data_IF_104274644072
#
_entry.id   IF_104274644072
#
_cell.length_a   1.000
_cell.length_b   1.000
_cell.length_c   1.000
_cell.angle_alpha   90.00
_cell.angle_beta   90.00
_cell.angle_gamma   90.00
#
_symmetry.space_group_name_H-M   'P 1'
#
loop_
_entity.id
_entity.type
_entity.pdbx_description
1 polymer ?
#
# COMPACT_ATOMS: atom_id res chain seq x y z
N UNK A 1 -7.78 11.63 0.40
CA UNK A 1 -8.08 12.70 1.11
C UNK A 1 -6.59 13.15 1.86
N UNK A 2 -5.62 12.55 1.81
CA UNK A 2 -4.37 13.21 2.38
C UNK A 2 -4.20 14.71 1.20
N UNK A 3 -4.06 14.73 0.23
CA UNK A 3 -3.88 15.68 -0.63
C UNK A 3 -4.63 17.08 -0.80
N UNK A 4 -6.10 16.62 -0.56
CA UNK A 4 -7.05 17.54 0.45
C UNK A 4 -7.07 18.41 1.25
N UNK A 5 -7.05 17.03 2.63
CA UNK A 5 -6.66 17.86 3.76
C UNK A 5 -5.35 19.36 3.78
N UNK A 6 -3.99 18.32 2.89
CA UNK A 6 -3.29 19.54 2.56
C UNK A 6 -3.09 21.10 2.19
N UNK A 7 -4.11 20.85 0.96
CA UNK A 7 -4.76 21.77 0.26
C UNK A 7 -5.42 22.69 0.79
N UNK A 8 -6.15 22.07 2.14
CA UNK A 8 -7.00 22.57 2.92
C UNK A 8 -6.18 23.69 3.93
N UNK A 9 -5.43 22.85 4.12
CA UNK A 9 -4.64 23.30 5.54
C UNK A 9 -3.00 24.36 5.12
N UNK A 10 -2.86 24.63 4.03
CA UNK A 10 -1.86 25.00 3.11
C UNK A 10 -2.65 26.46 2.51
N UNK A 11 -2.43 27.38 2.49
CA UNK A 11 -2.48 28.47 1.52
C UNK A 11 -2.01 28.75 0.66
N UNK A 12 -2.55 28.44 -0.66
CA UNK A 12 -1.77 29.03 -1.76
C UNK A 12 -1.03 28.10 -2.78
N UNK A 13 -1.47 26.79 -2.28
CA UNK A 13 -1.54 25.62 -3.04
C UNK A 13 -2.94 25.74 -4.11
N UNK A 14 -2.10 25.73 -5.48
CA UNK A 14 -2.47 25.28 -6.72
C UNK A 14 -3.30 24.12 -6.90
N UNK A 15 -4.58 24.03 -8.28
CA UNK A 15 -4.97 22.56 -8.10
C UNK A 15 -3.96 22.24 -8.58
N UNK A 16 -3.40 22.36 -9.83
CA UNK A 16 -2.42 21.53 -10.68
C UNK A 16 -1.21 20.75 -9.60
N UNK A 17 -0.59 21.69 -8.65
CA UNK A 17 0.22 21.52 -7.41
C UNK A 17 -0.13 19.57 -6.89
N UNK A 18 -1.84 19.90 -6.44
CA UNK A 18 -1.94 19.15 -5.28
C UNK A 18 -2.29 17.99 -6.57
N UNK A 19 -2.76 17.89 -7.68
CA UNK A 19 -2.29 17.12 -8.57
C UNK A 19 -1.49 16.23 -9.02
N UNK A 20 -0.59 17.01 -9.03
CA UNK A 20 0.93 16.67 -9.46
C UNK A 20 1.52 15.56 -8.02
N UNK A 21 1.30 16.30 -7.08
CA UNK A 21 1.62 15.34 -5.78
C UNK A 21 0.92 14.35 -5.49
N UNK A 22 -0.50 14.58 -5.80
CA UNK A 22 -1.27 12.90 -5.53
C UNK A 22 -0.06 12.13 -6.69
N UNK A 23 -0.12 12.85 -8.11
CA UNK A 23 0.38 11.44 -9.35
C UNK A 23 2.06 10.97 -8.63
N UNK A 24 2.10 11.66 -7.68
CA UNK A 24 4.14 11.34 -6.90
C UNK A 24 3.80 10.48 -6.01
N UNK A 25 2.45 10.55 -5.46
CA UNK A 25 2.47 9.85 -4.52
C UNK A 25 1.76 8.53 -5.01
N UNK A 26 1.41 8.76 -5.41
CA UNK A 26 0.96 6.98 -6.33
C UNK A 26 2.16 6.57 -6.85
N UNK A 27 2.80 7.12 -7.55
CA UNK A 27 4.31 6.37 -7.82
C UNK A 27 5.09 6.05 -6.62
N UNK A 28 5.10 7.26 -5.50
CA UNK A 28 5.82 6.60 -4.34
C UNK A 28 5.73 4.94 -3.26
N UNK A 29 4.34 4.39 -3.22
CA UNK A 29 3.71 3.55 -2.80
C UNK A 29 4.52 2.69 -4.04
N UNK A 30 4.84 2.95 -4.80
CA UNK A 30 4.97 1.67 -6.01
C UNK A 30 6.75 1.74 -5.96
N UNK A 31 7.33 2.85 -6.11
CA UNK A 31 9.07 2.63 -5.70
C UNK A 31 8.73 2.20 -4.30
N UNK A 32 8.03 1.79 -3.12
CA UNK A 32 8.35 1.27 -2.04
C UNK A 32 8.04 -0.42 -2.14
N UNK A 33 7.26 -0.81 -3.08
CA UNK A 33 7.31 -1.96 -3.48
C UNK A 33 8.35 -2.47 -3.99
N UNK A 34 8.16 -2.01 -5.02
CA UNK A 34 9.67 -2.19 -5.68
C UNK A 34 11.01 -2.35 -4.44
N UNK A 35 11.03 -1.67 -3.68
CA UNK A 35 12.15 -1.24 -2.52
C UNK A 35 12.22 -2.76 -2.27
N UNK A 36 11.20 -3.03 -1.44
CA UNK A 36 10.97 -4.25 -0.47
C UNK A 36 11.24 -5.43 -1.64
N UNK A 37 10.66 -5.52 -2.84
CA UNK A 37 11.15 -6.81 -3.59
C UNK A 37 12.78 -6.84 -3.33
N UNK A 38 13.48 -5.65 -4.31
CA UNK A 38 14.70 -5.47 -3.92
C UNK A 38 15.23 -5.87 -2.95
N UNK A 39 14.93 -5.86 -1.81
CA UNK A 39 15.33 -6.13 -0.24
C UNK A 39 15.29 -7.58 0.40
N UNK A 40 14.19 -8.47 -0.29
CA UNK A 40 14.33 -9.26 0.03
C UNK A 40 15.01 -10.15 -1.32
N UNK A 41 15.48 -9.46 -1.81
CA UNK A 41 16.57 -10.32 -2.61
C UNK A 41 18.18 -10.31 -1.90
N UNK A 42 17.98 -8.85 -1.56
CA UNK A 42 19.64 -8.46 -0.54
C UNK A 42 19.54 -9.56 0.88
N UNK A 43 18.11 -9.65 1.29
CA UNK A 43 18.75 -10.90 2.47
C UNK A 43 18.83 -11.70 2.08
N UNK A 44 18.15 -12.20 1.02
CA UNK A 44 18.58 -13.46 0.22
C UNK A 44 20.01 -14.16 0.06
N UNK A 45 20.81 -12.56 -0.58
CA UNK A 45 22.44 -12.82 -0.60
C UNK A 45 23.15 -13.34 0.74
N UNK A 46 22.68 -13.00 1.66
CA UNK A 46 23.21 -13.92 2.98
C UNK A 46 23.37 -14.82 3.30
N UNK A 47 22.37 -15.46 2.45
CA UNK A 47 22.68 -17.15 2.71
C UNK A 47 23.88 -17.51 1.86
N UNK A 48 24.40 -16.88 1.17
CA UNK A 48 26.01 -17.52 0.74
C UNK A 48 26.88 -17.51 1.35
N UNK A 49 26.81 -16.08 2.35
CA UNK A 49 27.84 -15.56 3.37
C UNK A 49 27.72 -16.89 4.50
N UNK A 50 26.64 -17.53 4.79
CA UNK A 50 26.23 -18.04 5.92
C UNK A 50 26.79 -19.51 5.65
N UNK A 51 26.57 -19.49 3.89
CA UNK A 51 27.42 -21.35 3.64
C UNK A 51 28.89 -21.28 3.63
N UNK A 52 29.55 -19.99 3.40
CA UNK A 52 30.76 -20.09 3.37
C UNK A 52 31.10 -19.92 5.22
N UNK A 53 30.69 -19.62 5.90
CA UNK A 53 31.06 -19.14 7.20
C UNK A 53 30.56 -20.60 7.80
N UNK A 54 29.81 -21.64 7.47
CA UNK A 54 29.49 -22.94 8.15
C UNK A 54 30.65 -24.24 7.55
N UNK A 55 31.15 -23.73 5.90
CA UNK A 55 32.10 -24.72 5.57
C UNK A 55 33.54 -24.05 6.19
N UNK A 56 33.86 -23.25 6.49
CA UNK A 56 35.02 -22.98 7.68
C UNK A 56 35.24 -23.69 9.11
N UNK A 57 34.32 -24.31 9.34
CA UNK A 57 33.97 -24.55 10.74
C UNK A 57 34.62 -25.25 11.18
N UNK A 58 35.74 -25.34 12.42
CA UNK A 58 36.34 -26.72 12.48
C UNK A 58 35.78 -27.85 12.89
N UNK A 59 34.36 -27.98 13.71
CA UNK A 59 33.36 -28.92 13.95
C UNK A 59 32.26 -28.44 13.61
N UNK A 60 31.36 -28.68 12.57
CA UNK A 60 30.40 -28.39 11.80
C UNK A 60 29.49 -29.60 12.06
N UNK A 61 28.33 -28.71 12.68
CA UNK A 61 27.19 -30.14 13.02
C UNK A 61 27.03 -30.94 11.39
N UNK A 62 25.95 -31.54 11.79
CA UNK A 62 25.65 -32.43 10.10
C UNK A 62 24.69 -31.20 9.75
N UNK A 63 23.74 -30.02 10.45
CA UNK A 63 23.13 -29.39 9.55
C UNK A 63 24.23 -28.41 8.47
N UNK A 64 25.09 -27.95 9.35
CA UNK A 64 26.49 -27.39 8.41
C UNK A 64 26.75 -28.40 7.74
N UNK A 65 26.82 -28.88 7.34
CA UNK A 65 27.57 -30.10 6.52
C UNK A 65 26.63 -30.20 4.93
N UNK A 66 25.19 -30.07 5.49
CA UNK A 66 24.36 -30.58 4.58
C UNK A 66 23.33 -28.86 4.20
N UNK A 67 24.05 -27.88 5.11
CA UNK A 67 23.33 -26.46 4.45
C UNK A 67 23.86 -25.99 3.04
N UNK A 68 22.82 -25.61 2.14
CA UNK A 68 23.64 -24.50 1.32
C UNK A 68 22.81 -23.55 1.22
N UNK A 69 23.31 -22.23 0.41
CA UNK A 69 22.45 -21.59 0.08
C UNK A 69 21.18 -21.51 -0.88
N UNK A 70 20.51 -22.11 -0.22
CA UNK A 70 19.56 -22.68 -1.02
C UNK A 70 17.68 -21.49 -1.03
N UNK A 71 18.33 -20.63 -0.24
CA UNK A 71 17.43 -19.40 -0.14
C UNK A 71 17.66 -18.17 -1.35
N UNK A 72 18.86 -18.14 -1.48
CA UNK A 72 19.58 -17.68 -2.48
C UNK A 72 19.66 -17.91 -4.17
N UNK A 73 19.64 -19.38 -4.27
CA UNK A 73 18.84 -20.16 -4.89
C UNK A 73 18.05 -20.74 -5.79
N UNK A 74 16.63 -19.89 -4.55
CA UNK A 74 15.35 -20.03 -4.38
C UNK A 74 15.34 -19.58 -5.67
N UNK A 75 14.00 -20.47 -6.62
CA UNK A 75 13.80 -19.79 -8.24
C UNK A 75 12.67 -18.51 -8.02
N UNK A 76 12.05 -18.52 -6.77
CA UNK A 76 11.56 -17.16 -6.73
C UNK A 76 12.69 -16.18 -6.62
N UNK A 77 13.52 -16.20 -5.36
CA UNK A 77 14.50 -15.08 -5.31
C UNK A 77 15.51 -14.56 -6.33
N UNK A 78 16.06 -16.04 -7.57
CA UNK A 78 16.84 -15.64 -8.20
C UNK A 78 15.64 -14.54 -9.42
N UNK A 79 14.85 -14.77 -9.74
CA UNK A 79 13.31 -13.92 -10.54
C UNK A 79 13.76 -12.43 -9.93
N UNK A 80 13.43 -12.61 -8.87
CA UNK A 80 13.39 -10.96 -8.17
C UNK A 80 15.10 -10.48 -8.45
N UNK A 81 15.83 -10.95 -8.44
CA UNK A 81 17.61 -10.34 -8.76
C UNK A 81 17.56 -10.48 -10.04
N UNK A 82 17.12 -11.10 -10.64
CA UNK A 82 17.44 -10.80 -12.16
C UNK A 82 16.22 -10.24 -13.17
N UNK A 83 15.58 -9.64 -12.39
CA UNK A 83 13.74 -8.79 -12.46
C UNK A 83 14.65 -7.81 -13.33
N UNK A 84 14.55 -7.06 -14.40
CA UNK A 84 15.16 -5.77 -14.91
C UNK A 84 14.52 -4.63 -14.41
N UNK A 85 13.05 -4.73 -14.44
CA UNK A 85 12.36 -3.38 -13.66
C UNK A 85 12.80 -3.27 -12.41
N UNK A 86 12.67 -4.34 -11.81
CA UNK A 86 13.51 -3.93 -9.89
C UNK A 86 14.62 -3.65 -10.07
N UNK A 87 15.38 -3.51 -10.89
CA UNK A 87 16.78 -3.49 -10.81
C UNK A 87 17.00 -1.86 -11.68
N UNK A 88 16.17 -1.40 -12.74
CA UNK A 88 16.31 -0.13 -13.03
C UNK A 88 15.43 0.61 -11.97
N UNK A 89 14.36 0.40 -11.22
CA UNK A 89 13.57 1.37 -10.23
C UNK A 89 15.01 1.02 -9.51
N UNK A 90 15.91 0.31 -8.72
CA UNK A 90 16.73 0.34 -7.27
C UNK A 90 17.53 1.30 -8.37
N UNK A 91 18.21 1.38 -9.43
CA UNK A 91 19.39 2.22 -9.93
C UNK A 91 18.48 3.57 -9.74
N UNK A 92 17.51 3.96 -10.27
CA UNK A 92 17.03 5.09 -10.85
C UNK A 92 16.66 6.01 -8.89
N UNK A 93 16.25 4.82 -7.88
CA UNK A 93 15.87 5.82 -7.31
C UNK A 93 17.02 5.40 -6.08
N UNK A 94 18.45 4.62 -6.12
CA UNK A 94 19.78 4.54 -4.86
C UNK A 94 19.37 4.08 -4.01
N UNK A 95 18.55 2.30 -4.12
CA UNK A 95 18.53 1.52 -3.64
C UNK A 95 19.57 1.43 -2.55
N UNK A 96 20.22 0.93 -3.21
CA UNK A 96 21.41 0.20 -2.74
C UNK A 96 22.69 1.48 -2.13
N UNK A 97 22.18 2.29 -2.22
CA UNK A 97 22.91 3.95 -1.00
C UNK A 97 22.04 3.86 0.30
N UNK A 98 20.73 3.63 0.60
CA UNK A 98 19.82 3.53 1.25
C UNK A 98 20.22 2.21 2.29
N UNK A 99 20.06 1.56 1.11
CA UNK A 99 20.05 -0.20 1.72
C UNK A 99 21.49 -0.53 2.99
N UNK A 100 21.25 -0.64 4.10
CA UNK A 100 22.41 -0.74 5.03
C UNK A 100 22.17 -2.25 5.05
N UNK A 101 23.75 -2.77 4.45
CA UNK A 101 24.28 -4.48 4.84
C UNK A 101 23.99 -4.94 6.16
N UNK A 102 24.11 -4.38 7.49
CA UNK A 102 23.78 -4.16 8.36
C UNK A 102 22.22 -4.77 8.84
N UNK A 103 21.19 -3.91 8.08
CA UNK A 103 20.14 -3.89 8.14
C UNK A 103 19.45 -5.39 7.44
N UNK A 104 19.78 -5.64 6.67
CA UNK A 104 19.87 -6.78 5.64
C UNK A 104 20.26 -8.31 6.33
N UNK A 105 21.45 -8.48 7.01
CA UNK A 105 21.99 -9.07 7.62
C UNK A 105 21.41 -9.57 8.94
N UNK A 106 21.09 -8.73 9.44
CA UNK A 106 20.22 -8.87 10.90
C UNK A 106 19.05 -9.37 10.86
N UNK A 107 18.06 -8.98 9.32
CA UNK A 107 16.95 -9.92 8.91
C UNK A 107 17.28 -11.39 8.49
N UNK A 108 18.14 -11.67 8.00
CA UNK A 108 18.50 -12.67 7.51
C UNK A 108 18.76 -13.69 9.05
N UNK A 109 19.68 -12.87 9.81
CA UNK A 109 19.93 -13.60 11.01
C UNK A 109 18.64 -13.71 11.55
N UNK A 110 18.07 -13.21 12.17
CA UNK A 110 16.84 -13.49 12.81
C UNK A 110 15.98 -14.55 12.05
N UNK A 111 15.52 -14.39 10.74
CA UNK A 111 14.56 -15.39 10.01
C UNK A 111 15.36 -16.83 9.68
N UNK A 112 16.71 -17.37 9.56
CA UNK A 112 18.02 -18.04 9.68
C UNK A 112 17.50 -18.99 10.87
N UNK A 113 17.36 -18.27 11.99
CA UNK A 113 17.09 -19.42 13.07
C UNK A 113 15.91 -19.94 13.00
N UNK A 114 14.53 -19.43 12.43
CA UNK A 114 13.66 -20.02 12.13
C UNK A 114 13.56 -21.73 12.10
N UNK A 115 12.72 -22.55 12.36
CA UNK A 115 12.23 -23.60 12.10
C UNK A 115 12.23 -24.40 10.53
N UNK A 116 11.06 -23.64 10.31
CA UNK A 116 10.90 -23.47 9.28
C UNK A 116 12.06 -23.56 7.61
N UNK A 117 12.96 -22.34 8.18
CA UNK A 117 13.84 -22.05 7.57
C UNK A 117 14.86 -23.58 7.67
N UNK A 118 14.89 -23.63 8.44
CA UNK A 118 16.27 -24.70 8.27
C UNK A 118 15.53 -26.41 7.74
N UNK A 119 13.79 -26.58 7.85
CA UNK A 119 13.06 -27.60 7.65
C UNK A 119 13.22 -27.54 5.50
N UNK A 120 13.10 -26.17 5.24
CA UNK A 120 13.19 -25.43 3.86
C UNK A 120 14.82 -26.67 3.17
N UNK A 121 15.94 -25.67 4.02
CA UNK A 121 16.90 -25.97 3.41
C UNK A 121 17.42 -27.09 3.58
N UNK A 122 17.12 -28.17 4.48
CA UNK A 122 17.36 -29.86 4.57
C UNK A 122 16.14 -30.30 3.40
N UNK A 123 15.00 -30.33 2.86
CA UNK A 123 14.16 -31.03 2.83
C UNK A 123 13.00 -30.14 1.75
N UNK A 124 12.74 -28.83 1.20
CA UNK A 124 12.60 -28.18 0.65
C UNK A 124 12.99 -28.48 -1.07
N UNK A 125 11.98 -29.11 -1.75
CA UNK A 125 12.22 -28.53 -3.13
C UNK A 125 11.54 -28.55 -4.20
N UNK A 126 9.80 -28.80 -3.69
CA UNK A 126 9.43 -28.58 -4.77
C UNK A 126 8.91 -26.89 -4.69
N UNK A 127 7.96 -26.65 -6.11
CA UNK A 127 7.90 -25.19 -6.49
C UNK A 127 6.96 -24.49 -5.34
N UNK A 128 6.14 -25.15 -4.47
CA UNK A 128 5.30 -24.96 -3.25
C UNK A 128 6.10 -24.15 -2.35
N UNK A 129 7.02 -24.66 -2.05
CA UNK A 129 7.93 -25.19 -0.90
C UNK A 129 8.85 -23.61 -1.33
N UNK A 130 9.03 -23.26 -2.77
CA UNK A 130 9.93 -22.67 -2.84
C UNK A 130 9.33 -21.00 -2.72
N UNK A 131 8.10 -20.90 -3.27
CA UNK A 131 6.83 -19.69 -2.64
C UNK A 131 6.65 -19.77 -1.41
N UNK A 132 6.72 -20.55 -0.58
CA UNK A 132 5.96 -20.57 0.81
C UNK A 132 7.10 -20.03 1.64
N UNK A 133 8.61 -20.44 1.43
CA UNK A 133 9.54 -19.73 2.32
C UNK A 133 9.93 -18.19 1.85
N UNK A 134 10.17 -17.75 0.68
CA UNK A 134 9.58 -16.31 0.61
C UNK A 134 8.31 -16.01 1.05
N UNK A 135 7.46 -16.10 1.02
CA UNK A 135 5.82 -15.59 1.78
C UNK A 135 6.22 -15.69 3.21
N UNK A 136 6.72 -16.48 3.75
CA UNK A 136 7.12 -17.08 5.08
C UNK A 136 8.29 -16.20 5.51
N UNK A 137 9.31 -15.43 4.57
CA UNK A 137 10.54 -14.52 5.42
C UNK A 137 9.50 -13.42 4.80
N UNK A 138 8.68 -12.77 4.32
CA UNK A 138 8.24 -11.39 3.94
C UNK A 138 7.09 -11.72 5.03
N UNK A 139 6.47 -12.21 5.18
CA UNK A 139 5.40 -12.16 6.80
C UNK A 139 6.25 -11.72 7.64
N UNK A 140 7.66 -12.50 8.12
CA UNK A 140 8.35 -12.49 9.27
C UNK A 140 8.78 -10.98 9.36
N UNK A 141 9.36 -10.58 8.21
CA UNK A 141 9.51 -9.07 8.16
C UNK A 141 8.44 -7.95 8.60
N UNK A 142 7.34 -8.33 7.66
CA UNK A 142 5.97 -7.25 8.31
C UNK A 142 5.53 -7.02 10.01
N UNK A 143 5.99 -8.70 10.51
CA UNK A 143 5.67 -8.11 12.09
C UNK A 143 6.74 -7.86 12.59
N UNK A 144 7.90 -7.59 12.28
CA UNK A 144 9.38 -6.96 12.79
C UNK A 144 9.07 -5.24 12.96
N UNK A 145 8.96 -4.83 14.72
CA UNK A 145 8.89 -3.06 14.45
C UNK A 145 10.31 -3.14 14.05
N UNK A 146 11.18 -3.24 13.97
CA UNK A 146 12.75 -2.94 13.47
C UNK A 146 12.75 -3.10 12.14
N UNK A 147 11.68 -3.63 11.38
CA UNK A 147 11.67 -3.47 10.14
C UNK A 147 10.55 -2.35 9.59
N UNK A 148 9.66 -2.63 10.27
CA UNK A 148 8.52 -1.44 9.93
C UNK A 148 9.28 0.15 10.39
N UNK A 149 9.60 0.18 11.29
CA UNK A 149 10.36 1.43 11.86
C UNK A 149 11.36 1.86 10.63
N UNK A 150 12.09 1.09 10.18
CA UNK A 150 13.20 1.60 8.82
C UNK A 150 12.73 1.63 7.83
N UNK A 151 11.35 1.18 7.20
CA UNK A 151 10.83 1.08 5.97
C UNK A 151 10.23 2.77 5.88
N UNK A 152 9.97 3.20 7.08
CA UNK A 152 9.05 4.71 7.46
C UNK A 152 9.97 5.16 7.25
N UNK A 153 11.23 5.34 8.01
CA UNK A 153 12.22 6.45 7.89
C UNK A 153 12.80 6.52 6.17
N UNK A 154 12.53 5.86 5.39
CA UNK A 154 13.01 6.02 4.09
C UNK A 154 11.59 6.23 3.27
N UNK A 155 10.37 5.38 3.66
CA UNK A 155 9.19 5.69 3.03
C UNK A 155 8.22 6.08 4.19
N UNK A 156 7.81 7.62 4.29
CA UNK A 156 6.74 8.17 5.34
C UNK A 156 5.44 8.46 5.26
N UNK A 157 4.77 7.32 4.31
CA UNK A 157 3.29 6.71 3.56
C UNK A 157 3.57 5.27 3.87
N UNK A 158 4.68 4.07 4.72
CA UNK A 158 4.58 2.88 4.95
C UNK A 158 3.18 2.55 5.45
N UNK A 159 2.61 3.40 6.91
CA UNK A 159 1.85 2.93 7.46
C UNK A 159 -0.02 3.19 6.68
N UNK A 160 0.12 3.76 5.89
CA UNK A 160 -0.95 3.67 5.05
C UNK A 160 -0.93 2.74 3.83
N UNK A 161 -0.14 2.63 3.20
CA UNK A 161 0.22 1.79 1.65
C UNK A 161 0.58 0.53 2.13
N UNK A 162 0.76 0.31 3.78
CA UNK A 162 1.44 -1.34 3.51
C UNK A 162 0.80 -2.35 3.35
N UNK A 163 -0.86 -2.42 3.75
CA UNK A 163 -1.46 -3.16 3.22
C UNK A 163 -1.88 -3.53 1.83
N UNK A 164 -1.86 -2.44 0.54
CA UNK A 164 -1.78 -2.49 -0.74
C UNK A 164 -0.37 -3.01 -0.91
N UNK A 165 0.31 -2.54 -0.84
CA UNK A 165 2.25 -2.78 -0.81
C UNK A 165 2.08 -4.63 -0.37
N UNK A 166 1.99 -4.90 0.85
CA UNK A 166 1.77 -6.34 1.53
C UNK A 166 1.19 -7.44 0.42
N UNK A 167 -0.32 -7.03 0.11
CA UNK A 167 -1.38 -7.27 -0.63
C UNK A 167 -0.45 -8.04 -1.89
N UNK A 168 -0.06 -6.84 -2.71
CA UNK A 168 0.69 -6.93 -3.94
C UNK A 168 1.77 -7.74 -4.15
N UNK A 169 2.79 -7.78 -3.08
CA UNK A 169 4.14 -8.44 -3.14
C UNK A 169 3.52 -9.89 -2.63
N UNK A 170 2.55 -10.08 -1.55
CA UNK A 170 2.32 -11.76 -1.60
C UNK A 170 1.33 -12.24 -2.88
N UNK A 171 1.20 -11.70 -3.90
CA UNK A 171 0.75 -11.72 -4.82
C UNK A 171 1.54 -11.98 -6.11
N UNK A 172 2.58 -11.11 -6.27
CA UNK A 172 3.71 -11.22 -6.88
C UNK A 172 4.68 -12.80 -7.12
N UNK A 173 4.69 -13.19 -5.06
CA UNK A 173 5.17 -14.46 -4.82
C UNK A 173 4.34 -15.51 -5.29
N UNK A 174 3.28 -15.55 -5.10
CA UNK A 174 2.32 -16.28 -5.56
C UNK A 174 2.26 -16.86 -7.12
N UNK A 175 1.87 -15.86 -7.87
CA UNK A 175 2.20 -15.78 -9.42
C UNK A 175 3.34 -16.53 -9.97
N UNK A 176 4.15 -16.60 -9.41
CA UNK A 176 5.56 -16.99 -9.89
C UNK A 176 5.18 -18.27 -10.69
N UNK A 177 4.43 -18.02 -11.44
CA UNK A 177 4.31 -19.25 -12.41
C UNK A 177 5.26 -19.22 -13.52
N UNK A 178 5.98 -19.60 -13.92
CA UNK A 178 6.60 -19.68 -15.29
C UNK A 178 7.08 -18.25 -15.83
N UNK A 179 8.26 -17.96 -15.96
CA UNK A 179 8.93 -17.11 -16.61
C UNK A 179 8.46 -15.67 -16.58
N UNK A 180 7.33 -14.96 -16.72
CA UNK A 180 6.96 -14.06 -16.63
C UNK A 180 7.63 -12.87 -16.12
N UNK A 181 8.40 -11.70 -16.10
CA UNK A 181 8.49 -10.88 -15.78
C UNK A 181 7.34 -10.46 -15.08
N UNK A 182 7.67 -9.65 -13.96
CA UNK A 182 7.07 -9.06 -13.01
C UNK A 182 6.21 -8.01 -14.08
N UNK A 183 5.13 -7.88 -14.35
CA UNK A 183 4.68 -7.13 -15.14
C UNK A 183 4.20 -6.07 -15.13
N UNK A 184 4.07 -4.90 -15.41
CA UNK A 184 3.52 -3.58 -15.20
C UNK A 184 1.78 -3.62 -14.49
N UNK A 185 1.33 -5.27 -14.94
CA UNK A 185 -0.10 -5.32 -14.11
C UNK A 185 -0.20 -5.10 -12.99
N UNK A 186 0.80 -5.27 -11.73
CA UNK A 186 0.82 -5.28 -10.64
C UNK A 186 1.30 -3.47 -10.47
N UNK A 187 1.40 -2.92 -11.25
CA UNK A 187 1.84 -1.34 -10.84
C UNK A 187 0.02 -1.14 -10.58
N UNK A 188 0.10 -0.04 -10.27
CA UNK A 188 -1.16 1.27 -10.49
C UNK A 188 -2.21 0.76 -11.75
N UNK A 189 -3.69 0.57 -11.91
CA UNK A 189 -4.14 0.25 -12.59
C UNK A 189 -4.50 1.87 -12.90
N UNK A 190 -4.37 2.38 -14.29
CA UNK A 190 -4.79 3.39 -14.11
C UNK A 190 -6.66 3.70 -14.12
N UNK A 191 -7.77 2.51 -14.20
CA UNK A 191 -8.63 2.31 -13.78
C UNK A 191 -8.97 2.99 -12.20
N UNK A 192 -7.75 2.64 -11.17
CA UNK A 192 -7.92 3.35 -9.55
C UNK A 192 -7.33 4.40 -9.40
N UNK A 193 -6.41 4.59 -9.82
CA UNK A 193 -5.66 5.79 -9.90
C UNK A 193 -5.78 7.50 -10.87
N UNK A 194 -5.68 6.63 -11.75
CA UNK A 194 -6.06 7.53 -12.81
C UNK A 194 -7.90 8.11 -12.79
N UNK A 195 -8.52 6.60 -13.07
CA UNK A 195 -9.87 6.76 -13.65
C UNK A 195 -10.73 7.49 -12.37
N UNK A 196 -10.05 6.76 -11.04
CA UNK A 196 -11.35 6.84 -10.02
C UNK A 196 -10.03 8.52 -8.99
N UNK A 197 -9.23 8.05 -8.59
CA UNK A 197 -8.62 8.90 -7.37
C UNK A 197 -8.35 10.09 -8.02
N UNK A 198 -7.71 10.07 -8.85
CA UNK A 198 -7.64 11.29 -9.76
C UNK A 198 -8.38 12.20 -10.00
N UNK A 199 -9.48 11.81 -10.62
CA UNK A 199 -10.72 12.29 -11.03
C UNK A 199 -11.52 12.67 -9.69
N UNK A 200 -11.94 12.06 -9.26
CA UNK A 200 -12.31 12.45 -7.42
C UNK A 200 -11.88 13.53 -6.71
N UNK A 201 -10.07 13.45 -6.42
CA UNK A 201 -9.12 14.86 -6.06
C UNK A 201 -9.56 15.58 -6.90
N UNK A 202 -9.63 15.83 -8.45
CA UNK A 202 -9.97 16.82 -9.28
C UNK A 202 -11.32 17.53 -9.33
N UNK A 203 -12.38 16.64 -8.98
CA UNK A 203 -14.05 16.89 -8.76
C UNK A 203 -14.17 17.82 -7.36
N UNK A 204 -13.28 17.59 -6.41
CA UNK A 204 -13.84 18.11 -4.87
C UNK A 204 -12.94 19.26 -5.25
N UNK A 205 -11.73 19.49 -6.06
CA UNK A 205 -10.93 20.88 -5.88
C UNK A 205 -11.54 21.43 -6.70
N UNK A 206 -12.05 21.29 -7.54
CA UNK A 206 -13.11 22.12 -9.03
C UNK A 206 -14.17 22.88 -8.71
N UNK A 207 -14.46 21.68 -7.64
CA UNK A 207 -16.44 21.96 -7.04
C UNK A 207 -16.51 22.22 -5.59
N UNK A 208 -15.32 22.77 -5.02
CA UNK A 208 -15.06 23.01 -3.48
C UNK A 208 -16.43 23.54 -2.63
N UNK A 209 -16.63 25.16 -3.85
CA UNK A 209 -18.14 25.60 -3.12
C UNK A 209 -19.43 25.24 -3.76
N UNK A 210 -19.41 24.43 -4.65
CA UNK A 210 -20.50 23.62 -4.87
C UNK A 210 -20.91 22.89 -4.16
N UNK A 211 -19.68 21.96 -3.53
CA UNK A 211 -20.08 21.47 -2.40
C UNK A 211 -20.47 21.95 -0.70
N UNK A 212 -19.73 22.61 -0.79
CA UNK A 212 -19.64 23.52 1.01
C UNK A 212 -21.62 24.16 0.73
N UNK A 213 -21.85 24.75 -0.83
CA UNK A 213 -23.57 25.48 -0.78
C UNK A 213 -24.72 23.85 -0.70
N UNK A 214 -24.37 22.57 -1.09
CA UNK A 214 -24.99 21.68 -0.52
C UNK A 214 -24.78 21.13 0.89
N UNK A 215 -24.02 21.42 1.29
CA UNK A 215 -23.29 20.93 2.72
C UNK A 215 -24.13 21.80 3.71
N UNK A 216 -23.94 22.77 3.62
CA UNK A 216 -24.07 24.27 4.54
C UNK A 216 -25.67 23.83 5.17
N UNK A 217 -26.86 23.93 4.60
CA UNK A 217 -27.80 23.99 4.93
C UNK A 217 -28.06 22.74 5.75
N UNK A 218 -27.55 21.18 6.08
CA UNK A 218 -27.49 20.23 6.43
C UNK A 218 -26.68 20.36 7.65
N UNK A 219 -25.99 20.93 7.92
CA UNK A 219 -24.92 20.81 9.06
C UNK A 219 -25.35 22.87 9.72
N UNK A 220 -25.98 23.00 9.55
CA UNK A 220 -27.05 24.29 10.16
C UNK A 220 -26.58 24.42 11.87
N UNK A 221 -26.93 23.28 12.11
CA UNK A 221 -27.18 23.11 13.55
C UNK A 221 -25.97 22.46 14.44
N UNK A 222 -24.99 22.79 13.26
CA UNK A 222 -23.22 22.71 13.95
C UNK A 222 -22.50 23.31 13.46
N UNK A 223 -21.60 24.23 14.26
CA UNK A 223 -20.80 25.15 13.93
C UNK A 223 -19.96 24.57 12.93
N UNK A 224 -20.02 25.62 12.04
CA UNK A 224 -18.95 24.99 10.63
C UNK A 224 -17.46 25.00 11.11
N UNK A 225 -17.16 25.94 12.03
CA UNK A 225 -16.00 25.99 12.49
C UNK A 225 -15.26 25.02 13.20
N UNK A 226 -16.09 23.92 13.99
CA UNK A 226 -15.77 23.13 14.81
C UNK A 226 -15.82 21.40 14.17
N UNK A 227 -16.42 22.08 12.86
CA UNK A 227 -15.88 20.64 12.18
C UNK A 227 -14.52 19.92 12.27
N UNK A 228 -13.97 19.40 11.92
CA UNK A 228 -12.66 18.80 12.10
C UNK A 228 -12.39 18.57 10.53
N UNK A 229 -11.31 19.59 10.06
CA UNK A 229 -11.12 19.17 9.04
C UNK A 229 -11.06 18.01 7.83
N UNK A 230 -10.66 17.05 8.72
CA UNK A 230 -10.78 15.73 8.25
C UNK A 230 -12.09 14.82 7.69
N UNK A 231 -12.77 15.63 8.79
CA UNK A 231 -14.07 15.15 8.56
C UNK A 231 -15.21 15.86 7.56
N UNK A 232 -14.86 16.79 7.48
CA UNK A 232 -15.33 18.02 6.11
C UNK A 232 -14.89 17.41 4.39
N UNK A 233 -13.72 17.12 5.20
CA UNK A 233 -12.40 16.43 3.52
C UNK A 233 -13.11 15.24 2.81
N UNK A 234 -13.80 13.96 3.89
CA UNK A 234 -14.22 12.95 4.13
C UNK A 234 -15.78 13.07 3.42
N UNK A 235 -16.39 13.98 3.98
CA UNK A 235 -17.76 14.36 3.53
C UNK A 235 -17.86 15.19 2.11
N UNK A 236 -16.71 15.90 2.05
CA UNK A 236 -17.02 15.67 0.53
C UNK A 236 -16.46 15.13 -0.16
N UNK A 237 -15.19 14.33 -0.21
CA UNK A 237 -15.27 13.20 -1.12
C UNK A 237 -16.39 12.20 -1.44
N UNK A 238 -16.64 11.82 -0.39
CA UNK A 238 -18.26 10.91 -0.39
C UNK A 238 -19.22 11.45 -1.14
N UNK A 239 -19.55 12.49 -0.84
CA UNK A 239 -20.68 12.95 -2.02
C UNK A 239 -19.88 13.63 -3.41
N UNK A 240 -18.60 14.03 -3.77
CA UNK A 240 -18.08 14.00 -5.03
C UNK A 240 -18.36 12.50 -5.75
N UNK A 241 -18.00 11.58 -4.78
CA UNK A 241 -18.13 10.46 -5.15
C UNK A 241 -19.31 9.64 -5.67
N UNK A 242 -20.38 9.59 -5.14
CA UNK A 242 -21.85 9.76 -5.58
C UNK A 242 -22.26 10.04 -6.27
N UNK A 243 -21.70 11.46 -6.99
CA UNK A 243 -22.14 12.23 -8.26
C UNK A 243 -21.41 12.15 -9.22
N UNK A 244 -20.50 11.60 -9.31
CA UNK A 244 -19.31 11.54 -10.63
C UNK A 244 -19.45 10.11 -10.82
N UNK A 245 -19.48 9.21 -9.47
CA UNK A 245 -19.17 8.00 -10.18
C UNK A 245 -20.63 6.94 -9.94
N UNK A 246 -21.57 6.90 -10.99
CA UNK A 246 -22.81 5.80 -11.56
C UNK A 246 -22.41 4.65 -11.05
N UNK A 247 -21.54 3.72 -10.94
CA UNK A 247 -21.32 2.40 -11.08
C UNK A 247 -21.13 2.15 -9.62
N UNK A 248 -20.83 2.90 -8.77
CA UNK A 248 -20.53 2.59 -7.30
C UNK A 248 -22.05 2.80 -6.29
N UNK A 249 -22.26 2.24 -5.70
CA UNK A 249 -23.60 2.17 -4.61
C UNK A 249 -23.60 3.55 -3.56
N UNK A 250 -24.04 4.12 -3.73
CA UNK A 250 -24.09 4.90 -2.60
C UNK A 250 -24.06 4.61 -1.49
N UNK A 251 -24.57 3.41 -0.82
CA UNK A 251 -24.12 2.96 0.43
C UNK A 251 -23.09 2.51 0.60
N UNK A 252 -22.63 2.16 -0.90
CA UNK A 252 -20.79 1.18 -0.54
C UNK A 252 -19.92 3.25 0.17
N UNK A 253 -20.16 3.40 -1.19
CA UNK A 253 -19.76 5.48 -0.76
C UNK A 253 -19.57 5.58 0.58
N UNK A 254 -20.65 5.57 0.95
CA UNK A 254 -21.11 6.03 2.98
C UNK A 254 -20.77 5.35 3.32
N UNK A 255 -20.30 4.15 3.52
CA UNK A 255 -19.46 2.72 4.49
C UNK A 255 -18.43 3.02 4.26
N UNK A 256 -17.60 3.20 3.40
CA UNK A 256 -15.88 2.93 2.86
C UNK A 256 -15.74 4.72 3.75
N UNK A 257 -16.41 6.01 3.64
CA UNK A 257 -15.76 7.24 4.01
C UNK A 257 -16.54 6.68 5.50
N UNK A 258 -17.06 6.17 6.51
CA UNK A 258 -17.52 6.03 7.78
C UNK A 258 -16.05 5.09 7.90
N UNK A 259 -15.42 4.27 7.63
CA UNK A 259 -14.38 3.73 8.15
C UNK A 259 -13.52 4.48 7.95
N UNK A 260 -13.25 5.24 6.64
CA UNK A 260 -12.02 6.15 6.79
C UNK A 260 -12.01 7.32 8.34
N UNK A 261 -13.65 7.82 8.49
CA UNK A 261 -13.52 8.48 9.68
C UNK A 261 -13.23 7.90 10.66
N UNK A 262 -13.27 6.48 10.89
CA UNK A 262 -12.73 5.70 11.90
C UNK A 262 -11.45 6.01 12.38
N UNK A 263 -10.62 5.42 10.99
CA UNK A 263 -8.86 5.50 10.77
C UNK A 263 -8.29 6.83 11.20
N UNK A 264 -9.19 7.83 10.76
CA UNK A 264 -8.21 9.31 10.51
C UNK A 264 -8.61 10.41 11.19
N UNK A 265 -10.16 10.47 12.40
CA UNK A 265 -11.10 10.72 12.70
C UNK A 265 -10.99 10.35 14.50
N UNK A 266 -12.02 11.10 15.24
CA UNK A 266 -11.99 11.09 16.34
C UNK A 266 -13.13 9.54 16.40
N UNK A 267 -13.86 9.27 17.47
CA UNK A 267 -14.44 8.00 17.72
C UNK A 267 -15.92 8.95 17.91
N UNK A 268 -15.99 9.92 17.67
CA UNK A 268 -17.42 10.49 17.81
C UNK A 268 -17.86 11.14 16.13
N UNK A 269 -16.76 11.22 15.21
CA UNK A 269 -16.60 12.03 13.86
C UNK A 269 -17.29 10.62 13.38
N UNK A 270 -17.56 9.52 13.38
CA UNK A 270 -18.06 8.35 12.84
C UNK A 270 -19.34 8.75 12.68
N UNK A 271 -20.07 8.88 14.00
CA UNK A 271 -21.86 9.24 13.92
C UNK A 271 -22.17 10.65 13.56
N UNK A 272 -21.35 11.38 13.14
CA UNK A 272 -21.57 12.82 12.86
C UNK A 272 -21.34 12.70 11.37
N UNK A 273 -20.67 12.08 10.65
CA UNK A 273 -20.56 11.67 9.41
C UNK A 273 -21.25 10.88 8.51
N UNK A 274 -21.59 10.15 9.17
CA UNK A 274 -22.57 9.11 8.64
C UNK A 274 -24.13 9.30 8.78
N UNK A 275 -24.33 10.41 9.88
CA UNK A 275 -25.81 11.12 9.51
C UNK A 275 -25.42 12.67 8.93
N UNK A 276 -24.39 12.79 8.12
CA UNK A 276 -24.54 13.69 7.31
C UNK A 276 -24.79 13.68 5.89
N UNK A 277 -24.05 12.31 5.55
CA UNK A 277 -24.01 11.68 4.54
C UNK A 277 -25.28 10.56 4.48
N UNK A 278 -26.53 10.42 5.09
CA UNK A 278 -27.53 10.06 5.05
C UNK A 278 -28.60 11.29 4.45
N UNK A 279 -28.23 12.06 5.54
CA UNK A 279 -29.40 13.73 4.63
C UNK A 279 -29.01 14.02 3.62
N UNK A 280 -27.54 13.72 2.98
CA UNK A 280 -26.97 14.14 1.71
C UNK A 280 -27.41 13.59 0.80
N UNK A 281 -27.38 12.46 0.71
CA UNK A 281 -28.05 10.98 -0.19
C UNK A 281 -29.41 11.70 0.01
N UNK A 282 -30.31 11.90 0.81
CA UNK A 282 -32.04 12.18 0.92
C UNK A 282 -31.94 13.72 -0.24
N UNK A 283 -31.39 14.46 0.28
CA UNK A 283 -30.73 15.79 -0.52
C UNK A 283 -30.91 15.59 -2.40
N UNK A 284 -29.69 14.69 -2.17
CA UNK A 284 -29.33 14.79 -3.75
C UNK A 284 -30.61 13.59 -4.43
N UNK A 285 -31.00 12.46 -3.87
CA UNK A 285 -32.09 12.20 -4.27
C UNK A 285 -33.22 12.51 -4.55
N UNK A 286 -33.66 13.42 -3.71
CA UNK A 286 -35.00 14.81 -3.83
C UNK A 286 -34.17 15.75 -5.34
N UNK A 287 -33.18 15.97 -5.48
CA UNK A 287 -33.11 17.06 -5.98
C UNK A 287 -32.88 16.10 -7.33
N UNK A 288 -32.83 14.85 -7.89
CA UNK A 288 -32.24 14.41 -9.18
C UNK A 288 -30.95 14.30 -9.45
N UNK A 289 -29.83 14.59 -8.31
CA UNK A 289 -28.64 14.46 -8.65
C UNK A 289 -27.73 13.67 -9.12
N UNK A 290 -27.96 12.51 -8.52
CA UNK A 290 -27.56 11.66 -8.77
C UNK A 290 -28.74 10.39 -9.81
N UNK A 291 -27.38 10.30 -10.55
CA UNK A 291 -27.76 8.97 -11.61
C UNK A 291 -26.41 7.73 -11.47
N UNK A 292 -27.43 6.86 -10.91
CA UNK A 292 -26.77 5.09 -10.74
C UNK A 292 -27.03 4.21 -11.79
N UNK A 293 -25.91 3.49 -12.26
CA UNK A 293 -26.33 2.21 -13.16
C UNK A 293 -25.07 1.14 -13.08
N UNK A 294 -25.90 0.24 -13.92
CA UNK A 294 -25.03 -0.93 -13.16
C UNK A 294 -24.89 -1.45 -12.31
N UNK A 295 -23.61 -1.45 -11.07
CA UNK A 295 -23.46 -2.06 -10.34
C UNK A 295 -23.88 -0.96 -9.42
N UNK A 296 -23.72 0.28 -9.79
CA UNK A 296 -24.67 1.57 -8.56
C UNK A 296 -25.73 1.22 -8.62
N UNK A 297 -26.53 0.45 -9.09
CA UNK A 297 -28.23 0.23 -8.78
C UNK A 297 -28.22 -0.54 -7.50
N UNK A 298 -27.58 -1.89 -7.41
CA UNK A 298 -27.79 -2.23 -5.84
C UNK A 298 -27.44 -1.97 -4.85
N UNK A 299 -29.11 -1.26 -4.09
CA UNK A 299 -29.42 -1.07 -3.04
C UNK A 299 -28.63 -1.30 -1.50
#
# INVERSE_FOLDING_TARGET
>A
MQSLYANYTTEGLKKEEVLAAYDETVRYAYTLMYYQLFLLGKIAEHSQDDLLKRQKKLLPTDFDKQFTAKLFNNPVTQRIIKNKKINEVAEKYGFKDILSEDFTKKLYKTFSLMPEYNEYVLNGSTPEDHQNIILLLYKDLCKQEFFNDTIEDYFFNWQDDQSIVIGTIKKIIKDFKDQSDISDDYGPSDESTHDFGRELLKYVLVNNESLEEILKPLIENWDLDRVATVDMTLIKMSVGEMLIFPTIPTKVSINEYVELTKTYSTDKSKDFVNGILDKVLHTLLEKNLISKSGRGLVE
#
